data_IF_756130599775
#
_entry.id   IF_756130599775
#
_cell.length_a   1.000
_cell.length_b   1.000
_cell.length_c   1.000
_cell.angle_alpha   90.00
_cell.angle_beta   90.00
_cell.angle_gamma   90.00
#
_symmetry.space_group_name_H-M   'P 1'
#
loop_
_entity.id
_entity.type
_entity.pdbx_description
1 polymer ?
#
# COMPACT_ATOMS: atom_id res chain seq x y z
N UNK A 1 -8.92 -8.88 -24.23
CA UNK A 1 -10.03 -9.29 -24.06
C UNK A 1 -10.65 -10.11 -22.65
N UNK A 2 -9.82 -11.15 -22.71
CA UNK A 2 -10.13 -12.57 -21.55
C UNK A 2 -9.75 -11.60 -20.54
N UNK A 3 -8.01 -11.25 -20.46
CA UNK A 3 -7.92 -11.18 -18.95
C UNK A 3 -8.83 -9.58 -18.27
N UNK A 4 -8.93 -8.74 -19.53
CA UNK A 4 -9.64 -7.69 -18.78
C UNK A 4 -11.24 -8.23 -18.02
N UNK A 5 -11.50 -8.95 -18.51
CA UNK A 5 -13.05 -9.96 -18.68
C UNK A 5 -12.88 -10.51 -17.07
N UNK A 6 -11.80 -10.77 -17.09
CA UNK A 6 -11.71 -11.58 -15.54
C UNK A 6 -11.17 -10.95 -14.78
N UNK A 7 -10.55 -9.94 -14.68
CA UNK A 7 -10.08 -8.88 -13.84
C UNK A 7 -11.61 -8.31 -13.43
N UNK A 8 -12.23 -7.62 -14.02
CA UNK A 8 -13.59 -6.89 -13.97
C UNK A 8 -14.02 -8.42 -12.69
N UNK A 9 -14.70 -9.11 -13.08
CA UNK A 9 -15.44 -10.32 -12.32
C UNK A 9 -14.73 -10.43 -11.08
N UNK A 10 -13.55 -10.85 -11.02
CA UNK A 10 -12.48 -10.94 -10.06
C UNK A 10 -12.45 -9.74 -9.28
N UNK A 11 -12.86 -8.53 -9.00
CA UNK A 11 -12.62 -7.18 -8.68
C UNK A 11 -13.73 -6.95 -7.95
N UNK A 12 -14.82 -7.66 -8.59
CA UNK A 12 -16.25 -7.48 -8.21
C UNK A 12 -16.70 -8.78 -6.80
N UNK A 13 -16.00 -9.92 -7.46
CA UNK A 13 -15.85 -10.93 -6.08
C UNK A 13 -15.64 -10.76 -4.84
N UNK A 14 -16.65 -10.31 -3.91
CA UNK A 14 -16.00 -10.13 -2.72
C UNK A 14 -14.70 -10.88 -2.23
N UNK A 15 -14.80 -12.51 -2.17
CA UNK A 15 -13.89 -13.73 -1.79
C UNK A 15 -12.90 -13.11 -2.62
N UNK A 16 -12.47 -12.94 -3.68
CA UNK A 16 -11.19 -12.79 -3.91
C UNK A 16 -10.40 -11.05 -3.10
N UNK A 17 -11.62 -10.29 -3.01
CA UNK A 17 -11.11 -9.23 -2.26
C UNK A 17 -10.71 -9.31 -0.68
N UNK A 18 -11.29 -10.43 -0.35
CA UNK A 18 -11.34 -10.81 1.19
C UNK A 18 -9.67 -11.70 1.15
N UNK A 19 -9.28 -12.61 0.17
CA UNK A 19 -8.24 -13.34 -0.12
C UNK A 19 -6.89 -12.29 0.19
N UNK A 20 -7.30 -11.12 -1.10
CA UNK A 20 -6.08 -10.72 -1.35
C UNK A 20 -5.58 -9.19 -0.13
N UNK A 21 -7.20 -8.92 0.25
CA UNK A 21 -6.75 -8.54 1.73
C UNK A 21 -5.95 -8.81 3.10
N UNK A 22 -6.07 -10.47 2.60
CA UNK A 22 -5.37 -11.22 3.94
C UNK A 22 -4.15 -11.19 3.51
N UNK A 23 -3.76 -12.02 1.95
CA UNK A 23 -2.30 -11.77 1.72
C UNK A 23 -1.44 -10.44 1.55
N UNK A 24 -1.95 -9.35 1.55
CA UNK A 24 -1.55 -7.70 1.71
C UNK A 24 -1.12 -8.15 3.11
N UNK A 25 -2.29 -8.38 4.00
CA UNK A 25 -2.15 -7.70 5.36
C UNK A 25 -0.86 -9.15 6.29
N UNK A 26 -0.90 -10.06 6.25
CA UNK A 26 -0.54 -11.49 6.79
C UNK A 26 0.87 -11.47 6.16
N UNK A 27 1.10 -11.50 4.95
CA UNK A 27 2.30 -11.96 3.89
C UNK A 27 2.61 -10.81 3.50
N UNK A 28 2.25 -9.97 3.08
CA UNK A 28 3.38 -8.54 2.54
C UNK A 28 3.71 -7.39 3.85
N UNK A 29 2.92 -7.41 4.75
CA UNK A 29 2.91 -6.64 5.55
C UNK A 29 2.37 -5.41 5.85
N UNK A 30 1.49 -5.28 4.68
CA UNK A 30 0.20 -3.77 4.84
C UNK A 30 -0.84 -3.70 6.36
N UNK A 31 -0.69 -3.01 6.48
CA UNK A 31 -0.33 -1.38 5.48
C UNK A 31 1.25 -0.63 5.83
N UNK A 32 1.43 -0.53 4.89
CA UNK A 32 3.44 -0.01 5.68
C UNK A 32 3.02 1.47 6.11
N UNK A 33 3.63 1.93 7.06
CA UNK A 33 3.96 3.00 7.93
C UNK A 33 3.97 4.35 7.14
N UNK A 34 3.69 5.48 7.20
CA UNK A 34 3.90 6.78 7.15
C UNK A 34 4.57 7.53 7.95
N UNK A 35 5.88 7.62 7.62
CA UNK A 35 6.99 7.82 8.63
C UNK A 35 7.49 9.12 8.53
N UNK A 36 7.56 10.04 9.57
CA UNK A 36 7.67 11.25 9.53
C UNK A 36 9.10 11.57 9.62
N UNK A 37 10.01 12.14 8.97
CA UNK A 37 11.25 12.52 8.44
C UNK A 37 11.83 13.58 9.33
N UNK A 38 11.54 13.74 10.48
CA UNK A 38 11.61 14.83 11.16
C UNK A 38 13.65 15.60 11.26
N UNK A 39 14.07 14.94 11.16
CA UNK A 39 15.53 15.16 10.75
C UNK A 39 15.75 15.56 9.00
N UNK A 40 15.04 15.29 8.27
CA UNK A 40 14.98 15.63 6.64
C UNK A 40 14.42 17.18 6.83
N UNK A 41 13.60 17.35 7.40
CA UNK A 41 12.29 18.63 7.83
C UNK A 41 12.72 19.62 8.15
N UNK A 42 13.70 19.39 9.31
CA UNK A 42 15.08 20.09 9.68
C UNK A 42 15.76 20.70 9.13
N UNK A 43 16.12 20.03 8.19
CA UNK A 43 17.62 20.30 7.55
C UNK A 43 16.91 20.90 6.40
N UNK A 44 16.53 20.81 5.87
CA UNK A 44 15.08 21.68 4.33
C UNK A 44 15.02 22.77 5.07
N UNK A 45 14.34 23.30 6.05
CA UNK A 45 13.70 23.84 6.71
C UNK A 45 12.47 24.65 6.07
N UNK A 46 11.69 23.67 5.38
CA UNK A 46 10.54 23.86 4.47
C UNK A 46 9.49 23.00 5.34
N UNK A 47 8.26 22.54 4.29
CA UNK A 47 7.50 21.48 4.75
C UNK A 47 7.52 20.74 5.33
N UNK A 48 6.72 19.53 6.61
CA UNK A 48 6.68 18.48 7.09
C UNK A 48 6.91 17.73 5.79
N UNK A 49 7.64 16.32 5.72
CA UNK A 49 8.17 15.41 5.00
C UNK A 49 8.02 14.13 5.79
N UNK A 50 7.14 13.35 5.31
CA UNK A 50 6.81 11.79 5.17
C UNK A 50 7.46 11.26 4.37
N UNK A 51 7.29 10.06 4.59
CA UNK A 51 7.81 8.87 3.73
C UNK A 51 6.99 8.21 3.83
N UNK A 52 6.32 7.21 3.00
CA UNK A 52 5.75 6.26 2.34
C UNK A 52 6.12 4.59 3.08
N UNK A 53 6.42 4.16 3.79
CA UNK A 53 7.32 2.98 3.51
C UNK A 53 7.31 1.68 3.06
N UNK A 54 6.94 1.98 1.44
CA UNK A 54 6.74 0.59 0.94
C UNK A 54 8.36 -0.39 0.61
N UNK A 55 9.25 0.59 1.11
CA UNK A 55 10.63 -0.36 1.32
C UNK A 55 10.57 -1.55 2.09
N UNK A 56 9.08 -1.34 3.36
CA UNK A 56 9.38 -2.64 4.41
C UNK A 56 8.34 -3.63 3.65
N UNK A 57 7.79 -3.70 2.63
CA UNK A 57 7.18 -5.34 2.19
C UNK A 57 8.00 -5.96 1.70
#
# INVERSE_FOLDING_TARGET
EELENAYVTCTEDPSFGRELSALLKNYVGRPSPLYFASRMTEALGGAKIYLKREDLN
#
